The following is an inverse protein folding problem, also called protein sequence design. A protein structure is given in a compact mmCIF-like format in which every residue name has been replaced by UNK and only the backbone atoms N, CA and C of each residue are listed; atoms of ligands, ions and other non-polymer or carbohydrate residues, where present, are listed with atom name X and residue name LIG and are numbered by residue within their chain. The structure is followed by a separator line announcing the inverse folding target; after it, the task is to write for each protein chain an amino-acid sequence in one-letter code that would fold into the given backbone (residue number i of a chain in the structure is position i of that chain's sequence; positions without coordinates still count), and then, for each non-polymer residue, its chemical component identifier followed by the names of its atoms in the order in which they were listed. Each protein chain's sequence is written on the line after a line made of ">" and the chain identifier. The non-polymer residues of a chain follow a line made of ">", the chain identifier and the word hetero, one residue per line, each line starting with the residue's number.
data_IF_673006478011
#
_entry.id   IF_673006478011
#
_cell.length_a   1.000
_cell.length_b   1.000
_cell.length_c   1.000
_cell.angle_alpha   90.00
_cell.angle_beta   90.00
_cell.angle_gamma   90.00
#
_symmetry.space_group_name_H-M   'P 1'
#
loop_
_entity.id
_entity.type
_entity.pdbx_description
1 polymer ?
#
# COMPACT_ATOMS: atom_id res chain seq x y z
N UNK A 1 -13.92 -9.69 -1.81
CA UNK A 1 -12.63 -9.39 -2.09
C UNK A 1 -12.05 -9.07 -0.84
N UNK A 2 -10.92 -9.53 0.06
CA UNK A 2 -10.71 -9.13 1.37
C UNK A 2 -9.34 -8.60 0.78
N UNK A 3 -8.81 -7.30 1.04
CA UNK A 3 -7.47 -6.88 1.07
C UNK A 3 -6.83 -7.19 2.33
N UNK A 4 -5.68 -8.33 2.46
CA UNK A 4 -4.86 -8.05 3.78
C UNK A 4 -5.01 -6.84 4.67
N UNK A 5 -4.64 -6.83 6.00
CA UNK A 5 -5.14 -5.83 6.91
C UNK A 5 -4.01 -5.26 7.23
N UNK A 6 -2.68 -5.95 6.21
CA UNK A 6 -1.31 -4.59 6.19
C UNK A 6 -1.58 -3.59 5.34
N UNK A 7 -2.59 -3.62 4.26
CA UNK A 7 -2.40 -2.77 3.46
C UNK A 7 -2.80 -1.25 4.52
N UNK A 8 -3.87 -1.58 5.00
CA UNK A 8 -4.22 -0.19 6.48
C UNK A 8 -3.10 0.63 6.76
N UNK A 9 -2.37 -0.87 7.82
CA UNK A 9 -1.10 -0.43 8.62
C UNK A 9 0.29 0.27 7.61
N UNK A 10 0.48 -0.42 6.59
CA UNK A 10 1.46 0.20 5.81
C UNK A 10 1.04 1.48 5.55
N UNK A 11 0.14 1.43 4.87
CA UNK A 11 -0.72 3.49 4.38
C UNK A 11 -0.55 3.69 5.86
N UNK A 12 -0.67 3.80 6.85
CA UNK A 12 -0.56 4.20 7.88
C UNK A 12 0.51 4.95 8.47
N UNK A 13 1.86 3.53 8.28
CA UNK A 13 3.14 3.83 8.37
C UNK A 13 3.56 5.04 7.76
N UNK A 14 3.16 5.19 6.45
CA UNK A 14 3.84 5.75 5.17
C UNK A 14 3.58 7.02 5.50
N UNK A 15 2.59 7.45 5.64
CA UNK A 15 1.88 9.40 6.67
C UNK A 15 2.33 9.19 7.54
N UNK A 16 2.91 8.41 8.55
CA UNK A 16 3.83 8.94 9.78
C UNK A 16 5.01 8.70 9.08
N UNK A 17 5.60 8.14 8.58
CA UNK A 17 7.24 8.68 7.57
C UNK A 17 6.87 9.64 6.59
N UNK A 18 5.83 10.41 6.34
CA UNK A 18 5.36 11.31 5.53
C UNK A 18 5.61 12.52 6.28
N UNK A 19 4.79 12.89 7.28
CA UNK A 19 4.84 13.65 8.32
C UNK A 19 6.35 13.75 9.15
N UNK A 20 7.20 12.84 9.30
CA UNK A 20 8.66 12.34 9.71
C UNK A 20 9.63 13.14 8.87
N UNK A 21 9.11 14.32 7.75
CA UNK A 21 9.85 14.66 6.71
C UNK A 21 11.23 13.84 5.79
N UNK A 22 11.51 12.83 5.93
CA UNK A 22 12.61 12.11 6.16
C UNK A 22 13.89 11.63 7.22
N UNK A 23 13.26 12.24 8.27
CA UNK A 23 14.13 11.60 9.73
C UNK A 23 13.47 9.82 9.37
N UNK A 24 14.78 8.81 10.10
CA UNK A 24 14.32 7.84 10.05
C UNK A 24 13.34 7.15 11.42
N UNK A 25 12.56 6.67 11.38
CA UNK A 25 11.64 5.97 12.08
C UNK A 25 11.69 4.66 12.49
N UNK A 26 11.68 4.19 13.75
CA UNK A 26 11.65 2.92 14.44
C UNK A 26 10.66 2.24 13.54
N UNK A 27 10.86 1.17 13.46
CA UNK A 27 9.32 0.12 13.28
C UNK A 27 8.57 -0.27 14.70
N UNK A 28 9.35 0.03 16.13
CA UNK A 28 8.32 0.03 17.16
C UNK A 28 8.23 1.35 17.09
N UNK A 29 8.44 2.65 16.65
CA UNK A 29 8.11 4.30 16.91
C UNK A 29 7.15 4.05 15.86
N UNK A 30 6.82 3.38 14.52
CA UNK A 30 5.68 3.65 13.44
C UNK A 30 4.44 2.46 14.43
N UNK A 31 4.61 1.43 15.19
CA UNK A 31 4.29 1.17 15.31
C UNK A 31 3.42 1.33 16.67
N UNK A 32 4.16 2.52 17.97
CA UNK A 32 3.79 3.18 18.81
C UNK A 32 2.36 4.13 18.53
N UNK A 33 2.39 4.97 16.91
CA UNK A 33 1.13 5.36 16.86
C UNK A 33 0.48 5.42 16.86
N UNK A 34 -0.53 3.69 16.64
CA UNK A 34 -1.46 3.40 16.28
C UNK A 34 -1.50 1.94 17.26
N UNK A 35 -0.76 1.64 18.70
CA UNK A 35 -1.38 0.48 18.98
C UNK A 35 -0.95 -0.72 18.80
N UNK A 36 0.06 -0.51 17.86
CA UNK A 36 0.29 -1.77 16.81
C UNK A 36 1.56 -2.69 16.82
N UNK A 37 1.57 -4.27 16.60
CA UNK A 37 2.28 -5.29 17.26
C UNK A 37 3.22 -4.52 16.33
N UNK A 38 5.06 -4.17 16.74
CA UNK A 38 5.93 -3.73 15.99
C UNK A 38 6.53 -4.70 15.34
N UNK A 39 6.38 -6.36 15.30
CA UNK A 39 6.68 -7.57 14.71
C UNK A 39 5.97 -7.66 13.68
N UNK A 40 4.98 -7.55 14.00
CA UNK A 40 3.83 -7.83 12.72
C UNK A 40 4.26 -6.43 11.17
N UNK A 41 4.05 -5.13 11.79
CA UNK A 41 4.37 -3.58 11.68
C UNK A 41 5.61 -4.17 10.52
N UNK A 42 6.85 -4.29 10.74
CA UNK A 42 8.10 -4.51 10.02
C UNK A 42 7.95 -5.53 9.68
N UNK A 43 6.91 -6.68 9.34
CA UNK A 43 7.45 -7.24 8.30
C UNK A 43 6.59 -6.87 7.00
N UNK A 44 5.21 -6.24 7.27
CA UNK A 44 5.00 -5.23 5.91
C UNK A 44 5.76 -3.94 5.17
N UNK A 45 6.53 -3.32 6.23
CA UNK A 45 7.91 -2.73 6.29
C UNK A 45 9.09 -3.27 5.23
N UNK A 46 9.02 -4.54 5.47
CA UNK A 46 10.12 -5.33 4.55
C UNK A 46 9.83 -5.39 3.53
N UNK A 47 8.25 -5.67 3.27
CA UNK A 47 7.87 -5.99 1.76
C UNK A 47 7.91 -4.16 1.07
N UNK A 48 7.63 -3.31 2.05
CA UNK A 48 7.60 -1.86 1.07
C UNK A 48 9.03 -1.89 0.56
N UNK A 49 10.05 -2.14 1.38
CA UNK A 49 11.65 -1.77 1.17
C UNK A 49 11.93 -2.46 0.18
N UNK A 50 11.88 -4.26 -0.09
CA UNK A 50 11.80 -4.35 -1.19
C UNK A 50 10.93 -4.57 -2.18
N UNK A 51 10.48 -3.68 -2.11
CA UNK A 51 9.13 -3.09 -2.99
C UNK A 51 9.96 -1.59 -3.50
N UNK A 52 10.90 -0.88 -2.88
CA UNK A 52 11.68 0.23 -3.40
C UNK A 52 11.07 1.59 -2.26
N UNK A 53 10.13 1.10 -1.99
CA UNK A 53 8.96 2.41 -1.27
C UNK A 53 9.51 3.28 0.16
N UNK A 54 10.20 2.08 1.02
CA UNK A 54 11.14 2.51 1.67
C UNK A 54 12.15 2.40 1.94
N UNK A 55 13.23 3.47 2.62
CA UNK A 55 14.23 2.83 2.68
C UNK A 55 14.64 2.02 4.24
N UNK A 56 15.31 0.82 4.50
CA UNK A 56 15.43 0.40 5.91
C UNK A 56 17.30 0.90 6.38
N UNK A 57 17.48 1.49 7.24
CA UNK A 57 18.09 1.61 8.04
C UNK A 57 18.75 0.67 9.05
N UNK A 58 20.12 0.00 9.27
CA UNK A 58 20.80 -0.64 10.01
C UNK A 58 21.19 0.32 11.66
N UNK A 59 21.32 -0.90 12.36
CA UNK A 59 21.70 -0.20 13.30
C UNK A 59 21.11 -0.04 14.65
N UNK A 60 21.81 0.46 16.03
CA UNK A 60 21.09 0.61 16.99
C UNK A 60 20.06 2.33 16.64
N UNK A 61 19.86 2.70 16.00
CA UNK A 61 19.32 3.89 15.70
C UNK A 61 18.31 3.68 14.27
N UNK A 62 18.73 2.32 13.60
CA UNK A 62 17.51 2.39 12.89
C UNK A 62 16.33 2.34 12.29
N UNK A 63 15.80 2.26 11.30
CA UNK A 63 14.29 2.26 11.42
C UNK A 63 13.97 2.27 9.67
N UNK A 64 12.60 2.98 9.47
CA UNK A 64 12.45 3.36 7.98
C UNK A 64 12.44 4.44 8.24
N UNK A 65 12.60 5.12 6.39
CA UNK A 65 12.34 7.05 5.89
C UNK A 65 11.55 6.17 4.26
N UNK A 66 10.88 7.01 3.60
CA UNK A 66 10.82 7.09 2.69
C UNK A 66 11.78 7.20 1.61
N UNK A 67 11.54 6.17 0.65
CA UNK A 67 13.01 6.49 -0.65
C UNK A 67 12.88 7.17 -1.45
N UNK A 68 11.21 7.78 -1.71
CA UNK A 68 11.16 8.45 -2.42
C UNK A 68 9.44 9.44 -2.11
N UNK A 69 9.56 11.07 -2.67
CA UNK A 69 8.40 12.03 -1.94
C UNK A 69 7.11 11.10 -1.74
N UNK A 70 6.58 11.48 -0.91
CA UNK A 70 4.95 10.91 -0.42
C UNK A 70 4.25 11.29 -1.84
N UNK A 71 4.02 12.29 -2.83
CA UNK A 71 3.65 12.63 -3.62
C UNK A 71 3.84 11.70 -5.25
N UNK A 72 4.79 10.57 -5.07
CA UNK A 72 5.42 9.93 -5.81
C UNK A 72 4.90 8.26 -5.19
N UNK A 73 4.39 8.09 -4.44
CA UNK A 73 3.63 7.08 -3.85
C UNK A 73 2.33 6.79 -3.44
N UNK A 74 1.57 6.12 -4.30
CA UNK A 74 0.21 5.58 -4.49
C UNK A 74 -0.36 4.58 -3.68
N UNK A 75 -1.46 4.45 -3.38
CA UNK A 75 -2.44 3.44 -2.94
C UNK A 75 -2.11 2.03 -3.39
N UNK A 76 -2.04 2.13 -5.01
CA UNK A 76 -1.76 1.13 -5.60
C UNK A 76 -0.28 0.46 -5.44
N UNK A 77 0.03 1.05 -5.27
CA UNK A 77 2.11 0.91 -5.03
C UNK A 77 1.79 0.09 -3.69
N UNK A 78 0.88 0.84 -2.36
CA UNK A 78 1.50 -0.49 -1.33
C UNK A 78 0.28 -1.26 -1.37
N UNK A 79 -0.86 -1.12 -2.27
CA UNK A 79 -1.83 -2.90 -2.45
C UNK A 79 -1.10 -3.72 -3.17
N UNK A 80 -0.42 -3.19 -4.08
CA UNK A 80 0.93 -4.10 -5.12
C UNK A 80 1.77 -5.05 -4.10
N UNK A 81 2.30 -4.25 -3.65
CA UNK A 81 3.55 -4.59 -2.63
C UNK A 81 3.10 -5.64 -1.27
N UNK A 82 1.90 -5.26 -0.84
CA UNK A 82 1.56 -6.34 -0.04
C UNK A 82 0.19 -7.43 -0.16
N UNK A 83 -0.40 -6.82 -1.34
CA UNK A 83 -1.25 -7.90 -1.78
C UNK A 83 -0.47 -9.22 -2.78
N UNK A 84 -1.54 -10.01 -2.83
CA UNK A 84 -0.97 -10.50 -4.29
C UNK A 84 -1.18 -10.14 -5.40
N UNK A 85 -0.30 -11.06 -6.23
CA UNK A 85 -0.26 -10.88 -8.08
C UNK A 85 -1.30 -11.00 -9.05
N UNK A 86 -2.25 -11.73 -8.30
CA UNK A 86 -3.18 -12.62 -8.75
C UNK A 86 -4.35 -11.60 -9.12
N UNK A 87 -5.20 -11.46 -9.96
CA UNK A 87 -6.28 -10.84 -10.32
C UNK A 87 -7.55 -10.85 -9.28
N UNK A 88 -8.12 -10.02 -8.83
CA UNK A 88 -9.63 -10.19 -8.25
C UNK A 88 -10.03 -11.39 -8.60
N UNK A 89 -10.22 -11.15 -9.95
CA UNK A 89 -11.02 -12.43 -10.61
C UNK A 89 -10.69 -13.07 -11.59
N UNK A 90 -10.11 -14.46 -11.13
CA UNK A 90 -9.86 -15.63 -11.99
C UNK A 90 -10.74 -16.51 -12.80
N UNK A 91 -10.88 -16.12 -14.15
CA UNK A 91 -12.05 -16.78 -15.48
C UNK A 91 -11.34 -18.31 -15.42
N UNK A 92 -12.00 -19.10 -14.70
CA UNK A 92 -11.83 -20.59 -15.40
C UNK A 92 -12.05 -21.33 -16.41
N UNK A 93 -12.51 -20.29 -17.50
CA UNK A 93 -13.15 -20.95 -18.59
C UNK A 93 -14.06 -21.72 -18.25
N UNK A 94 -15.53 -21.64 -17.41
CA UNK A 94 -16.26 -22.42 -17.37
C UNK A 94 -17.17 -22.60 -18.66
N UNK A 95 -17.15 -21.63 -19.21
CA UNK A 95 -18.05 -21.49 -20.53
C UNK A 95 -17.61 -23.30 -21.91
N UNK A 96 -16.51 -23.34 -21.18
CA UNK A 96 -15.51 -24.68 -22.26
C UNK A 96 -16.30 -25.75 -21.73
N UNK A 97 -16.81 -25.70 -20.56
CA UNK A 97 -17.27 -26.95 -20.05
C UNK A 97 -18.42 -27.41 -20.44
N UNK A 98 -19.18 -28.98 -20.15
CA UNK A 98 -20.67 -29.33 -20.04
C UNK A 98 -21.23 -29.34 -21.36
N UNK A 99 -22.41 -28.33 -21.70
CA UNK A 99 -22.86 -28.30 -22.82
C UNK A 99 -22.10 -28.00 -23.98
N UNK A 100 -21.01 -27.57 -23.68
CA UNK A 100 -20.12 -26.96 -24.72
C UNK A 100 -18.80 -27.10 -24.97
N UNK A 101 -18.72 -28.43 -24.39
CA UNK A 101 -17.04 -29.17 -24.48
C UNK A 101 -16.76 -28.87 -25.73
N UNK A 102 -17.65 -29.83 -26.83
CA UNK A 102 -17.42 -30.00 -28.35
C UNK A 102 -16.91 -28.58 -28.50
N UNK A 103 -17.29 -27.77 -28.71
CA UNK A 103 -17.05 -26.69 -29.14
C UNK A 103 -15.90 -25.64 -28.19
N UNK A 104 -15.20 -25.75 -27.38
CA UNK A 104 -14.00 -25.32 -26.63
C UNK A 104 -13.05 -24.83 -27.33
N UNK A 105 -12.45 -25.54 -28.71
CA UNK A 105 -11.31 -24.64 -29.56
C UNK A 105 -11.68 -23.52 -30.26
N UNK A 106 -13.29 -23.55 -30.48
CA UNK A 106 -13.44 -22.08 -31.30
C UNK A 106 -14.17 -21.34 -30.14
N UNK A 107 -14.63 -21.55 -28.67
CA UNK A 107 -14.85 -20.57 -27.94
C UNK A 107 -13.45 -19.76 -27.53
N UNK A 108 -12.58 -20.79 -27.05
CA UNK A 108 -11.35 -20.46 -26.67
C UNK A 108 -10.69 -19.18 -27.59
N UNK A 109 -10.56 -19.38 -29.11
CA UNK A 109 -10.15 -18.86 -30.16
C UNK A 109 -11.24 -17.35 -30.30
N UNK A 110 -12.19 -17.45 -29.52
CA UNK A 110 -13.20 -15.83 -29.86
C UNK A 110 -12.31 -15.11 -28.67
N UNK A 111 -11.50 -15.24 -27.57
CA UNK A 111 -10.78 -14.58 -27.03
C UNK A 111 -11.91 -14.27 -25.43
N UNK A 112 -11.05 -13.86 -24.95
CA UNK A 112 -12.25 -13.19 -23.51
C UNK A 112 -13.62 -13.44 -23.39
N UNK A 113 -14.51 -14.14 -22.53
CA UNK A 113 -15.42 -13.80 -22.29
C UNK A 113 -16.06 -12.22 -22.07
N UNK A 114 -17.32 -12.00 -22.13
CA UNK A 114 -18.00 -10.95 -21.79
C UNK A 114 -17.81 -10.96 -19.92
N UNK A 115 -18.01 -11.96 -19.80
CA UNK A 115 -18.00 -11.99 -18.20
C UNK A 115 -15.97 -11.46 -17.46
N UNK A 116 -15.35 -12.23 -18.14
CA UNK A 116 -13.73 -11.50 -17.81
C UNK A 116 -13.44 -10.37 -17.75
N UNK A 117 -13.84 -9.88 -19.06
CA UNK A 117 -13.81 -8.67 -19.74
C UNK A 117 -14.09 -7.58 -18.73
N UNK A 118 -15.80 -8.15 -18.09
CA UNK A 118 -15.93 -6.94 -17.33
C UNK A 118 -15.48 -6.81 -16.04
N UNK A 119 -15.18 -8.23 -15.82
CA UNK A 119 -14.23 -7.83 -14.35
C UNK A 119 -13.07 -7.45 -14.67
N UNK A 120 -12.49 -7.70 -15.55
CA UNK A 120 -11.12 -6.84 -15.66
C UNK A 120 -11.29 -5.30 -15.49
N UNK A 121 -12.61 -5.28 -16.50
CA UNK A 121 -12.20 -3.36 -16.79
C UNK A 121 -12.98 -2.83 -15.05
N UNK A 122 -13.42 -3.81 -14.42
CA UNK A 122 -13.87 -3.45 -12.86
C UNK A 122 -13.23 -3.46 -12.39
N UNK A 123 -12.03 -4.55 -11.91
CA UNK A 123 -10.35 -4.22 -11.21
C UNK A 123 -9.32 -3.20 -11.77
N UNK A 124 -9.71 -2.97 -12.99
CA UNK A 124 -8.49 -1.83 -14.10
C UNK A 124 -8.85 -0.43 -13.33
N UNK A 125 -10.09 0.21 -13.02
CA UNK A 125 -10.72 0.52 -12.77
C UNK A 125 -10.63 1.40 -11.57
N UNK A 126 -10.85 -0.01 -10.27
CA UNK A 126 -10.53 0.14 -8.74
C UNK A 126 -9.00 0.49 -9.07
N UNK A 127 -8.08 0.05 -9.34
CA UNK A 127 -6.61 0.19 -9.80
C UNK A 127 -6.23 1.46 -10.21
N UNK A 128 -6.94 2.22 -10.82
CA UNK A 128 -6.68 3.59 -11.31
C UNK A 128 -7.28 4.54 -10.53
N UNK A 129 -8.46 4.32 -9.69
CA UNK A 129 -8.74 4.91 -8.52
C UNK A 129 -8.00 4.89 -7.74
N UNK A 130 -7.14 3.93 -7.34
CA UNK A 130 -5.68 3.87 -5.96
C UNK A 130 -4.49 4.88 -6.84
N UNK A 131 -4.21 4.67 -7.83
CA UNK A 131 -3.19 4.78 -8.38
C UNK A 131 -2.82 6.43 -8.29
N UNK A 132 -4.22 6.87 -8.39
CA UNK A 132 -4.86 8.22 -7.78
C UNK A 132 -4.42 8.99 -6.58
N UNK A 133 -3.93 8.67 -6.45
CA UNK A 133 -4.04 8.93 -4.38
C UNK A 133 -2.88 8.59 -4.17
N UNK A 134 -1.77 9.60 -4.12
CA UNK A 134 -1.08 9.53 -2.75
C UNK A 134 -0.98 9.27 -1.54
N UNK A 135 0.51 8.78 -1.31
CA UNK A 135 0.68 8.71 0.70
C UNK A 135 0.45 10.67 1.20
N UNK A 136 0.91 11.61 0.17
CA UNK A 136 1.01 13.01 0.23
C UNK A 136 -0.40 13.64 0.48
N UNK A 137 -1.29 12.90 -0.57
CA UNK A 137 -2.44 13.45 -0.54
C UNK A 137 -3.19 13.20 0.93
N UNK A 138 -3.03 11.87 1.31
CA UNK A 138 -3.61 11.06 2.76
C UNK A 138 -3.00 11.95 3.94
N UNK A 139 -1.77 12.47 3.27
CA UNK A 139 -1.12 13.12 4.62
C UNK A 139 -2.13 15.07 4.42
N UNK A 140 -2.07 15.11 3.32
CA UNK A 140 -2.51 16.63 3.48
C UNK A 140 -3.42 17.38 4.27
N UNK A 141 -4.55 16.39 4.59
CA UNK A 141 -5.62 16.98 5.59
C UNK A 141 -5.16 16.93 6.76
N UNK A 142 -4.06 16.78 7.26
CA UNK A 142 -4.11 16.69 9.22
C UNK A 142 -3.54 18.10 9.55
N UNK A 143 -4.07 18.12 10.66
CA UNK A 143 -3.59 19.15 11.11
C UNK A 143 -2.15 19.25 11.93
N UNK A 144 -1.81 20.31 12.33
CA UNK A 144 -0.19 20.54 13.09
C UNK A 144 -0.29 19.57 14.43
N UNK A 145 -1.18 19.98 14.89
CA UNK A 145 -1.51 19.01 16.29
C UNK A 145 -1.42 17.73 16.29
N UNK A 146 -2.56 17.22 14.79
CA UNK A 146 -2.56 15.37 14.62
C UNK A 146 -0.78 15.38 14.40
N UNK A 147 0.06 16.18 13.38
CA UNK A 147 1.27 15.76 12.74
C UNK A 147 1.94 15.87 14.22
N UNK A 148 2.16 16.97 14.93
CA UNK A 148 2.97 17.13 16.39
C UNK A 148 2.73 15.61 17.33
N UNK A 149 1.33 15.05 17.32
CA UNK A 149 1.32 13.76 18.20
C UNK A 149 1.86 12.65 17.33
N UNK A 150 1.89 12.65 16.17
CA UNK A 150 2.14 11.94 15.49
C UNK A 150 3.63 11.18 15.60
N UNK A 151 4.34 12.38 15.57
CA UNK A 151 5.87 13.23 15.58
C UNK A 151 6.07 12.33 17.30
N UNK A 152 6.04 12.90 18.16
CA UNK A 152 5.99 12.66 19.27
C UNK A 152 5.86 11.19 19.71
N UNK A 153 4.39 10.28 19.38
CA UNK A 153 4.23 9.02 19.49
C UNK A 153 5.25 7.95 18.88
N UNK A 154 5.58 8.69 17.68
CA UNK A 154 7.25 7.72 16.98
C UNK A 154 8.13 8.22 17.30
N UNK A 155 8.50 8.87 18.67
CA UNK A 155 9.78 8.84 19.21
C UNK A 155 10.84 9.74 18.42
N UNK A 156 10.03 10.88 18.06
CA UNK A 156 10.60 12.20 17.34
C UNK A 156 10.10 13.72 17.81
N UNK A 157 11.29 14.20 18.31
CA UNK A 157 10.97 15.38 18.56
C UNK A 157 10.42 16.39 17.32
N UNK A 158 9.31 16.93 17.33
CA UNK A 158 8.56 17.91 16.14
C UNK A 158 9.95 19.21 16.37
N UNK A 159 10.33 19.73 14.59
CA UNK A 159 11.01 20.64 14.86
C UNK A 159 10.87 21.68 14.08
N UNK A 160 10.94 22.67 14.48
CA UNK A 160 9.96 24.00 14.56
C UNK A 160 10.41 24.81 12.93
N UNK A 161 11.48 24.33 12.52
CA UNK A 161 11.73 24.57 11.25
C UNK A 161 11.63 24.29 10.07
N UNK A 162 10.97 22.72 10.36
CA UNK A 162 11.05 21.26 9.45
C UNK A 162 9.02 21.49 9.16
N UNK A 163 8.68 21.47 10.50
CA UNK A 163 7.37 20.96 10.12
C UNK A 163 6.70 22.34 11.07
N UNK A 164 6.77 23.67 10.18
CA UNK A 164 6.17 24.78 10.47
C UNK A 164 4.60 24.45 10.87
N UNK A 165 4.22 24.93 11.87
CA UNK A 165 2.88 25.45 12.29
C UNK A 165 1.85 26.19 11.37
#
# INVERSE_FOLDING_TARGET
>A
MQLPKGVEWAAHALVVLDVAGGRVVSSAGLAGVFDLSPTYLNKHLQKLAAAGIVASVAGASGGFRLSQPAARVSLDDVVSALGSAAPLFQCNEIRCQGAFVDQKSRILASGLCSINRAMSLAEDAWRASLAGTSIADLAAGLDNATRTRMLQAAGLDPDPVKDPL
#
